data_IF_782236085662
#
_entry.id   IF_782236085662
#
_cell.length_a   1.000
_cell.length_b   1.000
_cell.length_c   1.000
_cell.angle_alpha   90.00
_cell.angle_beta   90.00
_cell.angle_gamma   90.00
#
_symmetry.space_group_name_H-M   'P 1'
#
loop_
_entity.id
_entity.type
_entity.pdbx_description
1 polymer ?
#
# COMPACT_ATOMS: atom_id res chain seq x y z
N UNK A 1 -16.75 -4.80 21.18
CA UNK A 1 -16.91 -4.36 19.59
C UNK A 1 -18.20 -4.58 19.01
N UNK A 2 -18.86 -3.28 19.72
CA UNK A 2 -20.30 -2.38 19.29
C UNK A 2 -20.47 -1.30 18.78
N UNK A 3 -20.74 -1.45 17.87
CA UNK A 3 -20.60 -0.24 16.45
C UNK A 3 -22.26 0.29 17.06
N UNK A 4 -22.12 1.63 17.21
CA UNK A 4 -23.40 2.18 17.22
C UNK A 4 -24.01 2.37 15.79
N UNK A 5 -23.74 2.03 15.07
CA UNK A 5 -24.03 2.67 13.80
C UNK A 5 -24.72 1.69 13.10
N UNK A 6 -24.23 -0.17 13.68
CA UNK A 6 -24.91 -0.99 13.22
C UNK A 6 -26.50 -1.31 13.96
N UNK A 7 -26.60 -0.87 15.37
CA UNK A 7 -27.57 -0.60 16.26
C UNK A 7 -28.46 0.26 15.21
N UNK A 8 -28.41 1.61 14.96
CA UNK A 8 -29.16 2.05 14.10
C UNK A 8 -29.79 1.91 12.77
N UNK A 9 -28.90 1.08 11.98
CA UNK A 9 -28.79 0.84 10.84
C UNK A 9 -29.74 -0.40 11.25
N UNK A 10 -29.94 -1.30 11.98
CA UNK A 10 -30.65 -2.24 12.20
C UNK A 10 -32.33 -1.41 12.78
N UNK A 11 -32.36 -0.50 13.63
CA UNK A 11 -33.79 0.21 13.69
C UNK A 11 -34.04 0.75 12.95
N UNK A 12 -33.27 0.99 11.48
CA UNK A 12 -34.20 1.22 10.39
C UNK A 12 -34.56 0.65 9.71
N UNK A 13 -34.60 -0.94 10.02
CA UNK A 13 -35.03 -1.73 9.38
C UNK A 13 -34.16 -2.43 8.14
N UNK A 14 -33.26 -1.97 7.95
CA UNK A 14 -32.24 -2.42 6.78
C UNK A 14 -32.17 -4.28 6.81
N UNK A 15 -32.31 -4.90 5.73
CA UNK A 15 -31.20 -5.89 5.78
C UNK A 15 -30.20 -6.07 6.31
N UNK A 16 -29.58 -6.57 6.95
CA UNK A 16 -28.34 -7.22 7.68
C UNK A 16 -26.96 -6.92 6.64
N UNK A 17 -27.58 -7.71 5.45
CA UNK A 17 -26.64 -7.51 4.37
C UNK A 17 -25.99 -6.23 3.79
N UNK A 18 -27.15 -5.40 3.53
CA UNK A 18 -27.13 -4.26 3.31
C UNK A 18 -26.04 -3.68 4.21
N UNK A 19 -26.61 -3.77 5.40
CA UNK A 19 -25.19 -2.84 6.54
C UNK A 19 -24.17 -3.29 6.61
N UNK A 20 -23.92 -4.74 6.28
CA UNK A 20 -22.56 -4.97 6.19
C UNK A 20 -21.96 -5.04 4.63
N UNK A 21 -22.06 -5.12 4.00
CA UNK A 21 -21.40 -4.83 2.44
C UNK A 21 -21.28 -3.41 2.15
N UNK A 22 -22.66 -2.55 2.65
CA UNK A 22 -22.11 -1.18 2.47
C UNK A 22 -21.94 -0.24 3.84
N UNK A 23 -21.86 -0.57 4.75
CA UNK A 23 -21.47 0.12 6.08
C UNK A 23 -20.07 -0.69 6.70
N UNK A 24 -20.54 -1.85 6.93
CA UNK A 24 -19.12 -2.67 7.72
C UNK A 24 -17.69 -2.77 6.12
N UNK A 25 -18.01 -3.56 5.63
CA UNK A 25 -16.87 -3.68 4.33
C UNK A 25 -16.35 -2.14 3.95
N UNK A 26 -16.89 -1.34 4.04
CA UNK A 26 -16.23 0.33 3.03
C UNK A 26 -15.51 0.73 4.55
N UNK A 27 -15.57 0.12 5.89
CA UNK A 27 -15.06 0.76 6.99
C UNK A 27 -13.90 0.05 7.25
N UNK A 28 -14.08 -1.35 6.86
CA UNK A 28 -12.69 -2.71 7.11
C UNK A 28 -11.72 -2.47 6.07
N UNK A 29 -12.62 -2.36 4.82
CA UNK A 29 -11.40 -1.58 3.58
C UNK A 29 -10.16 -0.49 3.96
N UNK A 30 -10.77 0.49 4.54
CA UNK A 30 -9.73 1.71 5.37
C UNK A 30 -8.51 0.86 5.88
N UNK A 31 -8.49 0.32 6.41
CA UNK A 31 -7.14 -0.43 7.59
C UNK A 31 -6.47 -1.75 6.94
N UNK A 32 -7.48 -2.49 5.74
CA UNK A 32 -6.65 -3.19 4.75
C UNK A 32 -5.43 -2.37 3.64
N UNK A 33 -6.03 -1.22 2.91
CA UNK A 33 -5.77 -0.63 2.12
C UNK A 33 -4.05 0.06 2.66
N UNK A 34 -4.31 0.19 3.85
CA UNK A 34 -3.44 0.95 5.20
C UNK A 34 -2.46 0.00 5.14
N UNK A 35 -2.72 -0.99 5.67
CA UNK A 35 -1.45 -2.36 5.41
C UNK A 35 -0.47 -2.63 4.16
N UNK A 36 -1.95 -2.71 3.16
CA UNK A 36 -1.06 -3.10 1.73
C UNK A 36 -0.37 -1.86 1.43
N UNK A 37 -0.38 -0.94 1.36
CA UNK A 37 0.42 0.68 1.06
C UNK A 37 1.33 0.20 1.74
N UNK A 38 1.58 0.40 3.57
CA UNK A 38 2.87 0.40 4.57
C UNK A 38 3.89 -1.17 3.85
N UNK A 39 3.02 -2.07 3.24
CA UNK A 39 3.87 -3.17 2.44
C UNK A 39 4.97 -3.21 1.44
N UNK A 40 4.50 -2.21 0.65
CA UNK A 40 5.04 -2.16 -0.85
C UNK A 40 6.47 -1.75 -0.80
N UNK A 41 6.93 -0.56 0.13
CA UNK A 41 8.54 -0.32 0.72
C UNK A 41 9.12 -2.25 0.96
N UNK A 42 8.73 -2.60 1.64
CA UNK A 42 9.05 -3.78 2.15
C UNK A 42 8.78 -5.01 1.08
N UNK A 43 8.06 -4.84 -0.16
CA UNK A 43 8.23 -5.64 -1.23
C UNK A 43 9.29 -6.01 -2.04
N UNK A 44 9.71 -4.39 -2.23
CA UNK A 44 10.78 -3.83 -3.07
C UNK A 44 12.03 -4.29 -2.69
N UNK A 45 12.35 -4.42 -1.40
CA UNK A 45 13.53 -5.29 -0.35
C UNK A 45 13.58 -6.27 -0.17
N UNK A 46 12.36 -7.13 -0.20
CA UNK A 46 12.37 -8.79 -0.27
C UNK A 46 12.47 -8.94 -1.92
N UNK A 47 12.20 -8.41 -2.34
CA UNK A 47 12.57 -8.78 -4.42
C UNK A 47 13.80 -8.44 -5.01
N UNK A 48 14.61 -7.99 -4.26
CA UNK A 48 16.14 -7.99 -3.84
C UNK A 48 16.82 -9.43 -3.75
N UNK A 49 16.03 -10.20 -2.80
CA UNK A 49 16.34 -11.17 -2.68
C UNK A 49 16.12 -12.59 -3.38
N UNK A 50 14.80 -12.37 -4.03
CA UNK A 50 14.18 -13.00 -4.88
C UNK A 50 15.02 -12.74 -6.30
N UNK A 51 15.62 -11.92 -6.82
CA UNK A 51 16.48 -11.01 -7.95
C UNK A 51 17.73 -11.66 -7.72
N UNK A 52 18.33 -11.89 -6.72
CA UNK A 52 19.54 -12.70 -5.98
C UNK A 52 19.66 -14.28 -6.36
N UNK A 53 18.86 -14.93 -6.14
CA UNK A 53 18.61 -16.40 -5.66
C UNK A 53 18.59 -17.00 -7.04
N UNK A 54 17.39 -16.23 -7.14
CA UNK A 54 17.07 -16.61 -9.32
C UNK A 54 17.79 -16.01 -9.91
N UNK A 55 18.62 -15.94 -10.00
CA UNK A 55 19.44 -14.78 -10.93
C UNK A 55 18.65 -14.07 -12.01
N UNK A 56 17.48 -13.95 -11.22
CA UNK A 56 16.38 -12.59 -12.24
C UNK A 56 17.40 -11.38 -12.64
N UNK A 57 17.29 -11.09 -13.99
CA UNK A 57 17.51 -9.52 -14.32
C UNK A 57 17.08 -8.22 -13.69
N UNK A 58 17.01 -7.79 -12.62
CA UNK A 58 16.14 -6.90 -11.90
C UNK A 58 16.87 -5.63 -11.27
N UNK A 59 16.12 -4.64 -10.80
CA UNK A 59 17.05 -3.27 -10.37
C UNK A 59 17.44 -3.84 -9.54
N UNK A 60 17.22 -4.32 -8.36
CA UNK A 60 17.47 -4.90 -6.98
C UNK A 60 18.73 -5.60 -6.94
N UNK A 61 18.88 -6.73 -7.73
CA UNK A 61 20.41 -6.97 -8.36
C UNK A 61 21.12 -6.44 -8.69
N UNK A 62 20.65 -5.56 -9.29
CA UNK A 62 21.76 -5.03 -9.90
C UNK A 62 22.44 -3.28 -9.22
N UNK A 63 21.69 -3.04 -8.18
CA UNK A 63 21.83 -2.08 -7.11
C UNK A 63 22.91 -3.05 -6.16
N UNK A 64 22.45 -4.02 -6.16
CA UNK A 64 23.55 -5.05 -5.09
C UNK A 64 24.78 -5.23 -5.87
N UNK A 65 25.36 -5.38 -7.36
CA UNK A 65 26.11 -5.41 -7.95
C UNK A 65 26.73 -4.33 -8.05
N UNK A 66 26.36 -2.83 -7.93
CA UNK A 66 26.95 -1.46 -7.76
C UNK A 66 27.46 -1.51 -6.47
N UNK A 67 26.62 -1.98 -5.52
CA UNK A 67 27.66 -2.02 -4.04
C UNK A 67 28.84 -2.64 -3.56
N UNK A 68 28.95 -4.48 -4.60
CA UNK A 68 29.84 -4.74 -4.52
C UNK A 68 31.30 -4.42 -5.13
N UNK A 69 30.31 -3.61 -6.55
CA UNK A 69 31.74 -2.66 -7.52
C UNK A 69 31.89 -1.77 -6.39
N UNK A 70 31.61 -1.25 -5.46
CA UNK A 70 31.77 -0.07 -5.19
C UNK A 70 31.57 1.28 -6.48
N UNK A 71 30.91 1.19 -6.98
CA UNK A 71 30.20 2.03 -8.23
C UNK A 71 29.08 2.68 -7.42
N UNK A 72 29.86 4.02 -7.10
CA UNK A 72 28.73 5.27 -6.60
C UNK A 72 27.88 5.98 -7.25
N UNK A 73 28.06 5.60 -8.22
CA UNK A 73 27.38 7.05 -9.52
C UNK A 73 26.37 5.77 -9.66
N UNK A 74 26.72 4.46 -9.95
CA UNK A 74 25.42 3.42 -10.07
C UNK A 74 24.58 3.38 -9.07
N UNK A 75 25.13 3.48 -7.34
CA UNK A 75 23.80 2.92 -6.75
C UNK A 75 23.26 4.44 -6.22
N UNK A 76 24.06 5.69 -6.59
CA UNK A 76 23.10 7.48 -6.43
C UNK A 76 22.12 7.42 -7.24
N UNK A 77 22.15 6.70 -8.71
CA UNK A 77 21.03 6.78 -9.95
C UNK A 77 20.27 6.22 -9.78
N UNK A 78 20.19 5.00 -8.92
CA UNK A 78 19.72 3.57 -8.64
C UNK A 78 18.50 4.24 -7.25
N UNK A 79 19.48 4.94 -6.22
CA UNK A 79 18.79 5.27 -4.87
C UNK A 79 17.94 6.18 -5.40
N UNK A 80 17.86 7.16 -6.30
CA UNK A 80 17.19 8.22 -6.88
C UNK A 80 16.02 7.68 -7.56
N UNK A 81 16.19 6.86 -8.51
CA UNK A 81 15.21 5.87 -9.41
C UNK A 81 14.23 5.35 -8.38
N UNK A 82 15.04 4.31 -7.75
CA UNK A 82 13.80 3.91 -6.38
C UNK A 82 12.92 5.33 -5.51
N UNK A 83 13.69 6.38 -5.12
CA UNK A 83 12.94 7.42 -4.58
C UNK A 83 11.76 7.49 -5.18
N UNK A 84 12.44 7.82 -6.23
CA UNK A 84 10.95 8.19 -7.16
C UNK A 84 9.94 7.39 -7.43
N UNK A 85 10.08 5.98 -7.72
CA UNK A 85 9.09 5.07 -7.88
C UNK A 85 8.26 4.95 -6.49
N UNK A 86 8.61 4.66 -5.45
CA UNK A 86 8.21 4.83 -4.16
C UNK A 86 7.59 6.37 -3.79
N UNK A 87 7.92 6.90 -4.44
CA UNK A 87 7.08 8.38 -3.93
C UNK A 87 6.06 8.51 -4.81
N UNK A 88 6.15 7.89 -5.59
CA UNK A 88 5.03 7.78 -6.60
C UNK A 88 4.08 6.23 -6.30
N UNK A 89 4.43 5.42 -5.35
CA UNK A 89 3.38 4.37 -4.94
C UNK A 89 2.90 4.49 -3.72
N UNK A 90 3.74 5.86 -3.27
CA UNK A 90 2.93 6.13 -1.59
C UNK A 90 1.92 7.31 -2.85
N UNK A 91 1.82 8.06 -3.48
CA UNK A 91 1.32 8.91 -3.79
C UNK A 91 -0.15 8.38 -4.28
N UNK A 92 0.01 6.81 -4.64
CA UNK A 92 -1.14 6.19 -5.32
C UNK A 92 -1.91 5.66 -4.39
N UNK A 93 -1.18 5.17 -3.00
CA UNK A 93 -2.01 4.77 -1.93
C UNK A 93 -2.59 5.81 -0.96
N UNK A 94 -2.06 7.25 -1.21
CA UNK A 94 -3.28 7.71 -0.88
C UNK A 94 -4.09 8.92 -1.52
N UNK A 95 -4.04 8.38 -2.74
CA UNK A 95 -5.26 8.66 -4.03
C UNK A 95 -6.18 7.87 -3.42
N UNK A 96 -5.73 6.59 -3.60
CA UNK A 96 -6.72 5.18 -3.63
C UNK A 96 -7.48 5.21 -1.64
N UNK A 97 -6.40 5.75 -0.75
CA UNK A 97 -7.20 6.14 0.77
C UNK A 97 -8.43 7.25 0.17
N UNK A 98 -8.02 7.99 -0.61
CA UNK A 98 -9.10 9.41 -0.65
C UNK A 98 -10.24 8.90 -1.34
N UNK A 99 -10.04 7.95 -2.53
CA UNK A 99 -11.38 7.43 -2.64
C UNK A 99 -12.17 6.23 -2.02
N UNK A 100 -11.28 5.19 -0.99
CA UNK A 100 -12.15 4.73 -0.67
C UNK A 100 -12.51 5.16 0.61
N UNK A 101 -12.27 6.55 1.58
CA UNK A 101 -12.79 6.80 2.54
C UNK A 101 -14.23 8.12 2.24
N UNK A 102 -14.71 7.75 2.41
CA UNK A 102 -15.84 9.15 2.59
C UNK A 102 -16.48 9.94 3.67
N UNK A 103 -15.72 10.06 4.36
CA UNK A 103 -14.97 10.69 5.53
C UNK A 103 -14.61 11.99 5.25
N UNK A 104 -14.04 12.55 4.55
CA UNK A 104 -13.25 13.69 3.67
C UNK A 104 -14.27 14.46 2.98
N UNK A 105 -15.21 14.84 3.99
CA UNK A 105 -15.92 15.96 3.62
C UNK A 105 -15.56 17.33 4.15
N UNK A 106 -14.47 17.70 3.99
CA UNK A 106 -14.24 19.11 3.94
C UNK A 106 -15.60 19.84 4.39
N UNK A 107 -15.67 20.51 5.52
CA UNK A 107 -17.09 21.55 5.83
C UNK A 107 -16.66 22.48 4.50
#
# INVERSE_FOLDING_TARGET
>A
MTADYVRTARAKGLREKAVILRHGLRNALLPVVTIIGAYIPNLLGGAVFIESIFSWPGLGRLYLEGIEGRDYNLIMAMTLILAVVIMIANLLTDIVYGLIDPRIRYE
#
